data_IF_452244450208
#
_entry.id   IF_452244450208
#
_cell.length_a   1.000
_cell.length_b   1.000
_cell.length_c   1.000
_cell.angle_alpha   90.00
_cell.angle_beta   90.00
_cell.angle_gamma   90.00
#
_symmetry.space_group_name_H-M   'P 1'
#
loop_
_entity.id
_entity.type
_entity.pdbx_description
1 polymer ?
#
# COMPACT_ATOMS: atom_id res chain seq x y z
N UNK A 1 -7.34 9.22 -23.25
CA UNK A 1 -5.61 8.64 -22.21
C UNK A 1 -5.46 9.38 -21.29
N UNK A 2 -5.05 9.04 -19.93
CA UNK A 2 -4.38 9.47 -18.40
C UNK A 2 -3.50 10.60 -19.46
N UNK A 3 -3.39 11.56 -19.20
CA UNK A 3 -2.22 12.95 -19.05
C UNK A 3 -1.35 12.13 -18.30
N UNK A 4 -0.04 11.28 -19.79
CA UNK A 4 1.07 10.51 -18.93
C UNK A 4 2.00 11.31 -18.51
N UNK A 5 2.08 12.34 -17.56
CA UNK A 5 3.18 12.83 -17.07
C UNK A 5 3.66 12.80 -15.80
N UNK A 6 2.89 11.85 -15.21
CA UNK A 6 3.27 11.18 -13.51
C UNK A 6 4.95 10.03 -14.05
N UNK A 7 5.63 10.82 -14.04
CA UNK A 7 7.55 10.45 -13.99
C UNK A 7 7.42 9.29 -12.93
N UNK A 8 7.32 9.19 -11.98
CA UNK A 8 7.40 8.34 -10.61
C UNK A 8 6.53 8.63 -9.62
N UNK A 9 6.97 7.02 -9.17
CA UNK A 9 5.57 7.06 -7.61
C UNK A 9 6.31 7.38 -6.93
N UNK A 10 5.93 8.17 -5.78
CA UNK A 10 6.59 7.73 -3.61
C UNK A 10 5.75 7.24 -3.30
N UNK A 11 7.06 6.00 -3.20
CA UNK A 11 5.98 4.72 -2.22
C UNK A 11 5.95 4.74 -1.30
N UNK A 12 4.98 4.23 -0.29
CA UNK A 12 4.52 3.89 1.24
C UNK A 12 5.57 3.95 1.75
N UNK A 13 6.34 4.21 3.11
CA UNK A 13 5.16 5.08 3.82
C UNK A 13 5.48 6.90 3.54
N UNK A 14 6.97 7.15 2.56
CA UNK A 14 6.80 8.40 2.11
C UNK A 14 5.92 9.18 1.28
N UNK A 15 4.88 8.48 0.49
CA UNK A 15 4.22 8.82 -0.21
C UNK A 15 3.15 9.89 0.84
N UNK A 16 2.60 9.03 2.05
CA UNK A 16 2.36 9.74 3.00
C UNK A 16 2.34 11.16 3.52
N UNK A 17 3.78 11.04 3.07
CA UNK A 17 4.00 12.94 3.72
C UNK A 17 5.03 13.65 2.57
N UNK A 18 5.50 13.45 1.58
CA UNK A 18 5.97 13.82 0.55
C UNK A 18 5.01 14.26 -0.31
N UNK A 19 4.66 15.20 -1.41
CA UNK A 19 4.07 15.46 -2.26
C UNK A 19 4.99 16.01 -3.11
N UNK A 20 5.00 15.77 -4.74
CA UNK A 20 5.89 16.71 -5.76
C UNK A 20 4.83 17.05 -6.62
N UNK A 21 4.98 17.90 -7.56
CA UNK A 21 3.80 18.08 -8.43
C UNK A 21 3.92 16.85 -9.68
N UNK A 22 5.18 16.90 -10.39
CA UNK A 22 5.12 15.38 -11.40
C UNK A 22 5.06 13.82 -10.60
N UNK A 23 4.76 13.41 -9.44
CA UNK A 23 4.45 12.27 -8.73
C UNK A 23 3.63 12.14 -8.39
N UNK A 24 3.04 10.44 -8.21
CA UNK A 24 1.83 9.76 -7.78
C UNK A 24 2.27 9.35 -6.34
N UNK A 25 1.37 9.81 -5.26
CA UNK A 25 1.70 9.70 -3.91
C UNK A 25 1.14 8.37 -3.42
N UNK A 26 1.99 6.85 -3.28
CA UNK A 26 1.19 5.83 -2.29
C UNK A 26 1.40 5.97 -1.14
N UNK A 27 -0.16 5.27 -0.33
CA UNK A 27 -0.46 5.91 0.54
C UNK A 27 -0.32 4.74 1.44
N UNK A 28 -0.07 4.71 2.14
CA UNK A 28 0.16 3.86 3.96
C UNK A 28 1.33 2.62 3.74
N UNK A 29 1.70 1.70 3.65
CA UNK A 29 1.06 0.43 3.46
C UNK A 29 0.06 0.02 4.63
N UNK A 30 -0.80 -0.32 4.03
CA UNK A 30 -2.48 -0.31 4.50
C UNK A 30 -2.70 -1.74 5.33
N UNK A 31 -3.16 -2.58 6.47
CA UNK A 31 -3.60 -3.69 6.24
C UNK A 31 -5.12 -3.72 7.02
N UNK A 32 -5.82 -4.94 6.90
CA UNK A 32 -7.38 -5.02 6.58
C UNK A 32 -7.82 -4.04 7.94
N UNK A 33 -7.03 -4.54 9.33
CA UNK A 33 -7.09 -4.15 10.82
C UNK A 33 -6.18 -3.64 11.15
N UNK A 34 -6.46 -2.41 11.83
CA UNK A 34 -5.29 -1.28 13.02
C UNK A 34 -4.68 -2.24 13.25
N UNK A 35 -3.50 -1.84 13.38
CA UNK A 35 -2.08 -2.52 13.93
C UNK A 35 -1.22 -1.46 14.61
N UNK A 36 -1.41 -0.88 16.17
CA UNK A 36 -1.17 -0.10 16.54
C UNK A 36 0.14 -0.41 17.06
N UNK A 37 0.55 0.65 17.22
CA UNK A 37 2.29 1.00 18.36
C UNK A 37 3.25 1.37 17.12
N UNK A 38 3.15 1.71 16.41
CA UNK A 38 4.24 2.36 15.32
C UNK A 38 5.19 3.10 15.81
N UNK A 39 5.24 3.95 16.80
CA UNK A 39 6.27 5.01 17.42
C UNK A 39 6.90 3.68 18.03
N UNK A 40 6.60 3.96 19.05
CA UNK A 40 6.66 2.36 20.30
C UNK A 40 7.73 1.17 19.70
N UNK A 41 7.20 0.44 18.38
CA UNK A 41 7.83 -0.44 17.95
C UNK A 41 9.23 0.20 16.58
N UNK A 42 9.01 1.24 16.17
CA UNK A 42 10.02 2.11 15.77
C UNK A 42 11.45 2.28 16.75
N UNK A 43 11.14 3.05 17.76
CA UNK A 43 11.79 3.27 18.65
C UNK A 43 12.82 1.86 19.42
N UNK A 44 11.94 1.22 19.64
CA UNK A 44 12.48 -0.47 19.73
C UNK A 44 12.89 -1.38 18.98
N UNK A 45 13.59 -0.84 17.63
CA UNK A 45 13.63 -1.72 16.51
C UNK A 45 14.71 -1.03 15.72
N UNK A 46 14.57 0.24 15.61
CA UNK A 46 15.32 0.98 14.66
C UNK A 46 16.83 0.73 15.45
N UNK A 47 17.40 0.14 14.49
CA UNK A 47 18.92 0.00 14.20
C UNK A 47 19.67 0.31 13.31
N UNK A 48 21.14 0.80 13.51
CA UNK A 48 21.55 1.05 12.16
C UNK A 48 22.87 -0.22 12.41
N UNK A 49 22.58 -0.75 10.36
CA UNK A 49 23.55 -1.95 10.38
C UNK A 49 24.67 -1.46 9.70
N UNK A 50 25.88 -1.40 10.29
CA UNK A 50 27.00 -0.90 10.47
C UNK A 50 27.39 -2.19 8.93
N UNK A 51 27.28 -3.29 8.47
CA UNK A 51 27.42 -3.83 7.30
C UNK A 51 26.80 -3.59 6.01
N UNK A 52 25.41 -2.79 6.56
CA UNK A 52 24.99 -3.27 5.05
C UNK A 52 24.78 -1.18 4.72
N UNK A 53 25.51 -0.59 5.87
CA UNK A 53 25.77 1.00 6.05
C UNK A 53 24.31 1.44 5.75
N UNK A 54 23.33 0.80 6.68
CA UNK A 54 21.94 1.88 6.48
C UNK A 54 21.30 1.29 8.03
N UNK A 55 20.14 1.70 8.10
CA UNK A 55 19.14 1.97 9.26
C UNK A 55 17.83 0.72 8.82
N UNK A 56 17.72 -0.24 9.86
CA UNK A 56 16.94 -1.31 9.67
C UNK A 56 15.99 -1.02 11.05
N UNK A 57 14.80 -1.59 11.09
CA UNK A 57 13.62 -1.95 11.89
C UNK A 57 12.73 -3.07 11.24
N UNK A 58 11.83 -3.16 12.29
CA UNK A 58 10.71 -4.50 12.31
C UNK A 58 9.52 -4.07 12.95
N UNK A 59 9.22 -2.72 12.23
CA UNK A 59 8.03 -2.21 12.56
C UNK A 59 7.35 -2.90 11.89
N UNK A 60 6.96 -4.05 11.44
CA UNK A 60 5.54 -4.96 11.02
C UNK A 60 4.33 -4.31 10.42
N UNK A 61 4.63 -3.58 9.43
CA UNK A 61 3.76 -2.43 9.31
C UNK A 61 2.62 -2.05 10.30
N UNK A 62 2.77 -1.65 10.83
CA UNK A 62 1.60 -1.02 11.96
C UNK A 62 1.31 0.46 11.27
N UNK A 63 0.25 0.31 11.70
CA UNK A 63 -0.54 0.92 10.39
C UNK A 63 -2.47 1.16 10.96
N UNK A 64 -2.63 2.24 10.90
CA UNK A 64 -4.35 2.77 11.14
C UNK A 64 -5.36 1.68 10.80
N UNK A 65 -5.05 0.81 9.56
CA UNK A 65 -5.90 -0.06 8.86
C UNK A 65 -6.44 0.92 7.47
N UNK A 66 -6.83 -0.05 7.11
CA UNK A 66 -7.63 -0.24 5.06
C UNK A 66 -8.59 1.31 5.59
N UNK A 67 -9.50 0.95 6.41
CA UNK A 67 -10.85 1.96 6.93
C UNK A 67 -10.31 3.59 7.09
N UNK A 68 -9.42 3.46 7.79
CA UNK A 68 -8.87 4.85 7.92
C UNK A 68 -8.14 5.62 6.38
N UNK A 69 -7.24 4.72 6.03
CA UNK A 69 -6.62 5.23 4.70
C UNK A 69 -7.85 5.70 3.25
N UNK A 70 -9.17 4.87 3.28
CA UNK A 70 -10.19 4.92 2.80
C UNK A 70 -10.90 6.24 3.04
N UNK A 71 -11.03 6.57 3.96
CA UNK A 71 -11.69 7.88 4.94
C UNK A 71 -10.65 9.04 3.95
N UNK A 72 -9.25 9.09 4.14
CA UNK A 72 -8.62 10.07 3.76
C UNK A 72 -7.99 10.16 2.50
N UNK A 73 -8.49 9.04 1.70
CA UNK A 73 -8.33 9.18 -0.13
C UNK A 73 -8.59 10.35 -0.49
N UNK A 74 -8.17 11.28 -1.75
CA UNK A 74 -8.69 11.65 -1.99
C UNK A 74 -8.56 11.50 -3.43
N UNK A 75 -10.26 11.66 -3.88
CA UNK A 75 -10.27 10.95 -5.52
C UNK A 75 -9.44 11.98 -6.26
N UNK A 76 -8.25 11.84 -6.53
CA UNK A 76 -7.58 11.89 -7.76
C UNK A 76 -6.60 11.13 -8.51
N UNK A 77 -6.25 11.43 -9.50
CA UNK A 77 -5.07 10.31 -10.34
C UNK A 77 -3.93 10.47 -9.63
N UNK A 78 -3.71 11.57 -8.70
CA UNK A 78 -2.05 11.19 -8.27
C UNK A 78 -2.19 10.66 -6.38
N UNK A 79 -3.11 9.98 -6.21
CA UNK A 79 -3.24 8.79 -5.15
C UNK A 79 -3.48 7.83 -5.58
N UNK A 80 -2.70 7.11 -4.66
CA UNK A 80 -2.71 4.99 -4.88
C UNK A 80 -2.74 4.87 -3.62
N UNK A 81 -3.76 3.99 -3.04
CA UNK A 81 -3.29 2.94 -1.05
C UNK A 81 -2.75 1.86 -1.80
N UNK A 82 -1.56 2.01 -1.09
CA UNK A 82 -1.20 0.58 -1.17
C UNK A 82 -1.74 -0.12 0.31
N UNK A 83 -2.19 -1.30 -0.13
CA UNK A 83 -2.47 -2.79 0.67
C UNK A 83 -1.68 -3.72 1.01
N UNK A 84 -1.52 -4.11 1.88
CA UNK A 84 -1.02 -5.53 2.44
C UNK A 84 -1.83 -6.63 2.91
N UNK A 85 -1.90 -8.02 2.81
CA UNK A 85 -2.85 -8.75 3.48
C UNK A 85 -1.71 -9.71 4.45
N UNK A 86 -2.40 -9.52 6.00
CA UNK A 86 -1.65 -10.61 6.71
C UNK A 86 -1.94 -11.68 7.43
N UNK A 87 -3.33 -12.21 6.64
CA UNK A 87 -4.18 -13.50 6.18
C UNK A 87 -4.45 -13.84 4.74
N UNK A 88 -4.35 -14.73 4.73
CA UNK A 88 -5.29 -14.72 2.93
C UNK A 88 -6.56 -14.44 2.69
N UNK A 89 -7.21 -14.58 4.03
CA UNK A 89 -8.76 -14.27 3.56
C UNK A 89 -8.59 -12.20 3.77
N UNK A 90 -7.55 -11.83 4.43
CA UNK A 90 -7.70 -10.05 4.10
C UNK A 90 -7.91 -9.77 2.56
N UNK A 91 -7.36 -10.58 1.40
CA UNK A 91 -7.80 -10.24 -0.09
C UNK A 91 -8.90 -10.23 -0.18
N UNK A 92 -9.88 -11.08 0.28
CA UNK A 92 -11.22 -11.38 0.05
C UNK A 92 -12.24 -9.79 0.50
N UNK A 93 -11.52 -9.67 1.76
CA UNK A 93 -12.02 -8.54 2.18
C UNK A 93 -11.52 -7.11 1.95
N UNK A 94 -10.52 -7.18 1.48
CA UNK A 94 -10.10 -5.73 0.62
C UNK A 94 -10.90 -5.65 -0.78
N UNK A 95 -11.26 -6.98 -1.57
CA UNK A 95 -11.96 -6.97 -3.06
C UNK A 95 -13.37 -6.50 -2.00
N UNK A 96 -13.72 -6.72 -1.33
CA UNK A 96 -14.88 -6.49 -0.68
C UNK A 96 -15.77 -5.15 -0.31
N UNK A 97 -14.17 -4.26 0.64
CA UNK A 97 -14.56 -3.09 1.30
C UNK A 97 -14.43 -2.01 0.12
N UNK A 98 -12.88 -2.29 -0.68
CA UNK A 98 -12.28 -1.03 -1.65
C UNK A 98 -13.54 -0.98 -2.60
N UNK A 99 -13.53 0.01 -2.72
CA UNK A 99 -14.79 0.36 -4.26
C UNK A 99 -13.79 0.49 -5.35
N UNK A 100 -14.08 0.33 -6.47
CA UNK A 100 -13.38 -0.36 -7.52
C UNK A 100 -12.96 1.10 -8.35
N UNK A 101 -13.17 2.81 -8.04
CA UNK A 101 -12.50 3.71 -8.27
C UNK A 101 -11.48 3.83 -7.55
N UNK A 102 -11.03 3.08 -6.47
CA UNK A 102 -9.66 3.54 -5.57
C UNK A 102 -8.66 3.12 -5.96
N UNK A 103 -7.52 4.03 -6.48
CA UNK A 103 -6.07 3.21 -7.14
C UNK A 103 -5.84 2.60 -6.25
N UNK A 104 -4.93 1.48 -6.49
CA UNK A 104 -4.54 0.72 -5.72
C UNK A 104 -3.00 0.04 -5.89
N UNK A 105 -2.01 -0.28 -5.04
CA UNK A 105 -0.58 -0.93 -5.07
C UNK A 105 -1.20 -2.50 -4.14
N UNK A 106 -1.10 -3.27 -4.59
CA UNK A 106 -0.90 -4.61 -4.28
C UNK A 106 0.42 -4.89 -3.76
N UNK A 107 0.87 -4.60 -2.58
CA UNK A 107 2.18 -4.77 -1.36
C UNK A 107 2.52 -6.44 -1.25
N UNK A 108 2.83 -7.02 -2.37
CA UNK A 108 3.07 -8.52 -2.28
C UNK A 108 4.53 -9.23 -1.65
N UNK A 109 5.42 -8.04 -1.16
CA UNK A 109 6.63 -8.24 -1.05
C UNK A 109 7.19 -7.66 0.31
N UNK A 110 6.23 -7.40 1.05
CA UNK A 110 6.67 -6.30 2.29
C UNK A 110 7.75 -7.61 2.93
N UNK A 111 8.61 -6.77 3.50
CA UNK A 111 9.86 -8.02 3.46
C UNK A 111 9.78 -8.04 5.79
N UNK A 112 8.82 -7.13 5.96
CA UNK A 112 8.67 -6.99 7.69
C UNK A 112 7.26 -7.87 8.02
N UNK A 113 6.59 -8.72 6.60
CA UNK A 113 5.63 -9.69 7.37
C UNK A 113 5.88 -11.08 7.07
N UNK A 114 5.52 -12.16 7.18
CA UNK A 114 5.72 -13.54 6.52
C UNK A 114 4.79 -13.28 4.86
N UNK A 115 5.07 -14.07 4.08
CA UNK A 115 4.42 -14.21 2.81
C UNK A 115 3.19 -14.18 2.69
N UNK A 116 1.97 -14.11 2.44
CA UNK A 116 0.74 -14.05 2.67
C UNK A 116 0.30 -15.22 1.28
N UNK A 117 -0.25 -15.91 1.20
CA UNK A 117 -0.63 -16.57 0.01
C UNK A 117 -1.51 -15.73 -1.01
N UNK A 118 -1.61 -15.39 -1.90
CA UNK A 118 -2.14 -14.80 -3.01
C UNK A 118 -3.64 -15.41 -3.20
N UNK A 119 -4.49 -14.65 -3.30
CA UNK A 119 -6.07 -14.87 -2.98
C UNK A 119 -6.68 -14.61 -4.95
N UNK A 120 -5.89 -15.34 -5.59
CA UNK A 120 -6.60 -14.92 -7.33
C UNK A 120 -7.84 -14.41 -7.75
N UNK A 121 -9.09 -14.62 -7.04
CA UNK A 121 -10.25 -13.86 -7.14
C UNK A 121 -10.44 -12.76 -6.76
N UNK A 122 -9.57 -12.16 -5.68
CA UNK A 122 -9.35 -10.92 -5.20
C UNK A 122 -8.80 -9.84 -6.34
N UNK A 123 -7.54 -10.73 -6.64
CA UNK A 123 -6.39 -9.56 -7.74
C UNK A 123 -7.35 -9.76 -8.99
N UNK A 124 -8.17 -10.95 -9.25
CA UNK A 124 -8.94 -10.82 -10.58
C UNK A 124 -10.03 -9.82 -10.32
N UNK A 125 -10.38 -9.56 -9.38
CA UNK A 125 -11.60 -8.88 -8.88
C UNK A 125 -10.96 -6.57 -9.22
N UNK A 126 -9.54 -7.07 -8.49
CA UNK A 126 -8.81 -5.14 -8.46
C UNK A 126 -8.70 -5.39 -9.88
N UNK A 127 -8.06 -6.30 -11.14
CA UNK A 127 -7.72 -6.12 -12.35
C UNK A 127 -8.44 -5.41 -13.20
N UNK A 128 -10.03 -6.37 -13.14
CA UNK A 128 -10.81 -5.81 -13.92
C UNK A 128 -11.61 -4.56 -13.61
N UNK A 129 -11.33 -3.47 -12.48
CA UNK A 129 -12.08 -2.71 -12.14
C UNK A 129 -10.55 -1.50 -12.69
N UNK A 130 -9.94 -2.15 -12.65
CA UNK A 130 -8.37 -1.32 -13.38
C UNK A 130 -8.65 -1.32 -15.31
N UNK A 131 -8.88 -2.58 -15.74
CA UNK A 131 -9.01 -3.12 -17.39
C UNK A 131 -10.75 -2.41 -17.24
N UNK A 132 -11.96 -2.19 -16.58
CA UNK A 132 -12.77 -1.47 -16.95
C UNK A 132 -12.42 -0.10 -16.93
N UNK A 133 -11.91 0.80 -16.92
CA UNK A 133 -11.75 1.88 -16.40
C UNK A 133 -11.81 2.41 -15.54
N UNK A 134 -12.61 1.77 -14.18
CA UNK A 134 -13.14 2.26 -13.39
C UNK A 134 -12.13 2.72 -11.97
N UNK A 135 -11.10 2.53 -12.49
CA UNK A 135 -9.61 2.85 -11.64
C UNK A 135 -8.44 2.88 -12.23
N UNK A 136 -7.54 4.23 -12.25
CA UNK A 136 -6.24 4.49 -13.07
C UNK A 136 -5.08 3.69 -12.87
N UNK A 137 -5.19 3.50 -11.46
CA UNK A 137 -4.00 2.29 -11.14
C UNK A 137 -4.25 1.10 -10.28
N UNK A 138 -3.77 0.40 -10.73
CA UNK A 138 -3.20 -1.07 -10.16
C UNK A 138 -1.85 -1.69 -10.29
N UNK A 139 -1.43 -1.43 -9.16
CA UNK A 139 -0.36 -1.64 -9.24
C UNK A 139 0.27 -3.22 -8.37
N UNK A 140 1.06 -4.05 -8.80
CA UNK A 140 1.41 -4.78 -8.24
C UNK A 140 2.77 -4.48 -7.99
N UNK A 141 3.55 -4.64 -6.69
CA UNK A 141 4.72 -4.68 -5.77
C UNK A 141 5.13 -5.82 -5.81
N UNK A 142 6.29 -6.12 -6.30
CA UNK A 142 7.38 -7.28 -5.92
C UNK A 142 8.33 -6.92 -5.21
N UNK A 143 8.93 -7.65 -4.73
CA UNK A 143 10.43 -7.41 -4.61
C UNK A 143 11.41 -9.19 -4.91
#
# INVERSE_FOLDING_TARGET
MPNAQAKFFIAAPFGNYLKFENAISVKGTYTMLHRPGLVKQLIKTLRYDFNKKGWKNEIGLRNPGIRQGLNKYKHNDREVISIAAMLPIDWEDFARIIPDYINLELNLSCTNIDKVEINYKALTKFYNAFWDNKRQWCIAKIS
#
